data_IF_889753620050
#
_entry.id   IF_889753620050
#
_cell.length_a   1.000
_cell.length_b   1.000
_cell.length_c   1.000
_cell.angle_alpha   90.00
_cell.angle_beta   90.00
_cell.angle_gamma   90.00
#
_symmetry.space_group_name_H-M   'P 1'
#
loop_
_entity.id
_entity.type
_entity.pdbx_description
1 polymer ?
#
# COMPACT_ATOMS: atom_id res chain seq x y z
N UNK A 1 -2.59 43.94 48.44
CA UNK A 1 -1.33 43.36 48.07
C UNK A 1 -1.57 42.06 47.48
N UNK A 2 -0.41 41.94 46.40
CA UNK A 2 -0.56 40.91 45.29
C UNK A 2 -0.76 39.69 45.96
N UNK A 3 -0.93 38.62 44.63
CA UNK A 3 -1.94 37.76 44.74
C UNK A 3 -1.09 37.26 43.27
N UNK A 4 -0.08 36.33 43.30
CA UNK A 4 1.00 35.83 42.41
C UNK A 4 -0.04 35.25 41.64
N UNK A 5 -0.50 35.20 40.39
CA UNK A 5 -0.74 34.40 38.94
C UNK A 5 0.51 33.18 39.00
N UNK A 6 0.76 32.04 38.77
CA UNK A 6 1.27 31.39 38.30
C UNK A 6 0.92 31.04 36.87
N UNK A 7 1.72 31.69 35.68
CA UNK A 7 1.26 31.25 34.69
C UNK A 7 2.03 29.84 34.07
N UNK A 8 1.64 29.01 34.10
CA UNK A 8 2.41 27.43 33.51
C UNK A 8 2.13 27.43 32.09
N UNK A 9 2.95 28.21 31.31
CA UNK A 9 3.23 28.42 30.00
C UNK A 9 3.46 26.70 29.73
N UNK A 10 2.74 26.02 29.12
CA UNK A 10 3.00 24.26 28.80
C UNK A 10 3.72 24.58 27.33
N UNK A 11 5.02 25.09 26.74
CA UNK A 11 5.42 25.02 25.77
C UNK A 11 5.25 22.95 25.09
N UNK A 12 4.11 23.55 24.51
CA UNK A 12 4.41 21.97 23.42
C UNK A 12 4.46 22.10 22.31
N UNK A 13 6.25 22.16 21.94
CA UNK A 13 7.01 22.41 20.57
C UNK A 13 7.87 21.54 20.56
N UNK A 14 7.11 20.21 19.76
CA UNK A 14 8.02 18.92 20.02
C UNK A 14 7.58 17.71 19.18
N UNK A 15 6.38 17.57 19.05
CA UNK A 15 5.56 16.34 18.11
C UNK A 15 5.58 16.06 16.15
N UNK A 16 6.09 17.44 15.80
CA UNK A 16 5.78 17.78 14.23
C UNK A 16 6.69 17.48 13.31
N UNK A 17 7.67 17.44 13.60
CA UNK A 17 8.71 17.08 12.54
C UNK A 17 8.98 15.49 12.59
N UNK A 18 8.54 14.45 13.01
CA UNK A 18 8.91 13.16 12.95
C UNK A 18 7.75 12.33 11.50
N UNK A 19 6.44 13.22 11.83
CA UNK A 19 5.13 12.96 10.86
C UNK A 19 5.55 13.25 9.20
N UNK A 20 6.55 14.04 9.17
CA UNK A 20 6.61 14.57 7.56
C UNK A 20 7.67 14.56 7.44
N UNK A 21 8.82 13.85 7.63
CA UNK A 21 9.57 12.65 6.71
C UNK A 21 8.86 11.33 6.24
N UNK A 22 8.04 10.75 7.11
CA UNK A 22 7.60 9.55 6.44
C UNK A 22 6.60 9.95 5.68
N UNK A 23 5.66 11.36 5.19
CA UNK A 23 5.01 11.35 4.84
C UNK A 23 5.67 11.99 3.20
N UNK A 24 6.96 12.59 3.10
CA UNK A 24 7.30 12.57 2.18
C UNK A 24 8.14 11.44 1.03
N UNK A 25 8.64 10.67 2.16
CA UNK A 25 8.93 9.34 1.42
C UNK A 25 7.39 8.60 0.64
N UNK A 26 6.99 8.42 1.64
CA UNK A 26 5.16 7.78 1.16
C UNK A 26 5.26 8.43 -0.33
N UNK A 27 5.18 9.45 -0.10
CA UNK A 27 4.82 10.43 -1.48
C UNK A 27 5.48 10.11 -2.75
N UNK A 28 7.23 10.15 -2.25
CA UNK A 28 7.93 9.59 -3.16
C UNK A 28 7.84 7.95 -3.44
N UNK A 29 7.57 7.14 -2.93
CA UNK A 29 7.31 5.95 -3.19
C UNK A 29 5.77 5.49 -4.06
N UNK A 30 5.01 6.28 -4.01
CA UNK A 30 3.74 6.61 -4.14
C UNK A 30 4.69 6.66 -6.18
N UNK A 31 5.20 7.75 -6.23
CA UNK A 31 5.62 8.07 -7.76
C UNK A 31 6.11 6.93 -8.33
N UNK A 32 7.24 6.62 -7.54
CA UNK A 32 8.28 5.81 -7.93
C UNK A 32 7.10 4.17 -8.22
N UNK A 33 6.06 4.06 -7.23
CA UNK A 33 5.03 2.96 -7.60
C UNK A 33 4.15 3.07 -8.61
N UNK A 34 3.86 4.00 -9.09
CA UNK A 34 3.01 4.96 -10.22
C UNK A 34 3.74 3.95 -11.62
N UNK A 35 5.06 4.34 -11.57
CA UNK A 35 5.85 4.14 -12.77
C UNK A 35 5.90 2.47 -12.93
N UNK A 36 6.12 1.91 -11.57
CA UNK A 36 6.02 0.56 -11.79
C UNK A 36 4.50 -0.24 -12.10
N UNK A 37 3.53 0.41 -11.77
CA UNK A 37 2.25 -0.09 -12.16
C UNK A 37 2.30 0.02 -13.58
N UNK A 38 2.36 1.25 -14.31
CA UNK A 38 2.17 1.31 -15.58
C UNK A 38 3.03 0.32 -16.61
N UNK A 39 4.40 -0.28 -15.89
CA UNK A 39 5.04 -0.80 -16.29
C UNK A 39 4.48 -2.81 -16.47
N UNK A 40 4.25 -3.15 -15.36
CA UNK A 40 4.22 -4.43 -15.02
C UNK A 40 2.63 -4.66 -14.53
N UNK A 41 1.74 -3.84 -13.97
CA UNK A 41 0.51 -4.09 -13.82
C UNK A 41 -0.50 -3.65 -14.58
N UNK A 42 -0.86 -2.88 -15.37
CA UNK A 42 -1.70 -1.76 -15.80
C UNK A 42 -2.24 -2.99 -17.01
N UNK A 43 -1.12 -3.71 -17.65
CA UNK A 43 -2.16 -4.63 -19.09
C UNK A 43 -3.00 -5.82 -18.28
N UNK A 44 -3.42 -6.12 -16.99
CA UNK A 44 -4.16 -6.98 -16.69
C UNK A 44 -5.12 -5.97 -15.13
N UNK A 45 -4.72 -5.48 -14.59
CA UNK A 45 -5.45 -4.28 -13.78
C UNK A 45 -5.69 -3.24 -14.43
N UNK A 46 -5.50 -2.93 -15.76
CA UNK A 46 -6.07 -1.97 -16.32
C UNK A 46 -5.62 -0.67 -15.52
N UNK A 47 -6.25 0.92 -16.30
CA UNK A 47 -5.55 1.88 -15.76
C UNK A 47 -5.75 2.60 -14.38
N UNK A 48 -7.34 2.33 -14.49
CA UNK A 48 -7.68 2.72 -12.89
C UNK A 48 -8.31 1.56 -12.12
N UNK A 49 -6.68 0.59 -11.86
CA UNK A 49 -7.37 -0.64 -11.19
C UNK A 49 -8.55 -1.52 -11.08
N UNK A 50 -9.34 -0.90 -11.81
CA UNK A 50 -10.82 -2.06 -12.05
C UNK A 50 -10.65 -3.31 -12.63
N UNK A 51 -9.69 -3.93 -13.14
CA UNK A 51 -9.51 -5.32 -13.36
C UNK A 51 -10.22 -5.32 -14.66
N UNK A 52 -10.55 -6.47 -15.19
CA UNK A 52 -11.91 -7.51 -15.95
C UNK A 52 -12.22 -8.50 -15.03
N UNK A 53 -13.80 -8.26 -14.87
CA UNK A 53 -14.80 -8.92 -14.82
C UNK A 53 -14.73 -10.91 -14.88
N UNK A 54 -14.19 -11.26 -13.77
CA UNK A 54 -14.32 -12.83 -13.96
C UNK A 54 -12.65 -13.13 -14.29
N UNK A 55 -11.83 -12.62 -14.98
CA UNK A 55 -10.80 -12.92 -15.66
C UNK A 55 -9.42 -12.04 -14.47
N UNK A 56 -9.41 -10.59 -14.30
CA UNK A 56 -8.33 -10.23 -13.67
C UNK A 56 -8.99 -9.31 -12.21
N UNK A 57 -8.66 -9.57 -11.29
CA UNK A 57 -9.53 -8.98 -9.91
C UNK A 57 -9.34 -7.47 -9.73
N UNK A 58 -10.20 -6.60 -9.34
CA UNK A 58 -10.08 -5.08 -9.47
C UNK A 58 -9.07 -4.87 -8.11
N UNK A 59 -8.32 -4.21 -7.96
CA UNK A 59 -7.57 -3.11 -6.93
C UNK A 59 -8.07 -2.26 -6.62
N UNK A 60 -9.02 -1.70 -7.68
CA UNK A 60 -9.79 -0.29 -6.69
C UNK A 60 -10.73 -0.97 -5.75
N UNK A 61 -10.67 -0.24 -4.73
CA UNK A 61 -11.61 -0.41 -3.87
C UNK A 61 -11.90 -2.18 -3.74
N UNK A 62 -10.67 -2.47 -3.52
CA UNK A 62 -10.56 -3.93 -3.19
C UNK A 62 -10.26 -4.09 -1.58
N UNK A 63 -11.26 -5.19 -1.54
CA UNK A 63 -11.09 -5.84 0.24
C UNK A 63 -9.79 -6.39 0.37
N UNK A 64 -9.39 -7.26 -0.60
CA UNK A 64 -8.22 -7.97 -0.91
C UNK A 64 -6.94 -6.97 -0.32
N UNK A 65 -7.03 -5.82 -1.11
CA UNK A 65 -5.61 -5.01 -1.04
C UNK A 65 -5.79 -4.12 0.31
N UNK A 66 -7.45 -3.56 0.82
CA UNK A 66 -7.80 -2.91 1.72
C UNK A 66 -7.36 -3.98 3.35
N UNK A 67 -7.81 -4.98 2.71
CA UNK A 67 -7.09 -5.81 4.52
C UNK A 67 -6.29 -5.99 5.18
N UNK A 68 -5.98 -6.12 6.47
CA UNK A 68 -5.13 -5.52 6.87
C UNK A 68 -3.61 -6.68 7.57
N UNK A 69 -3.94 -7.47 6.86
CA UNK A 69 -2.28 -8.21 6.66
C UNK A 69 -1.88 -8.12 5.49
N UNK A 70 -1.20 -6.97 5.44
CA UNK A 70 -0.54 -6.16 4.24
C UNK A 70 0.91 -7.34 3.84
N UNK A 71 0.87 -8.47 4.36
CA UNK A 71 1.51 -9.50 4.09
C UNK A 71 0.79 -10.40 3.04
N UNK A 72 0.02 -10.59 2.98
CA UNK A 72 -1.16 -11.20 1.79
C UNK A 72 -1.13 -10.25 0.65
N UNK A 73 -1.24 -9.33 0.57
CA UNK A 73 -0.47 -8.75 -0.41
C UNK A 73 0.90 -8.23 -1.14
N UNK A 74 1.41 -8.23 -0.44
CA UNK A 74 3.04 -8.59 -0.36
C UNK A 74 3.47 -9.72 -0.98
N UNK A 75 2.59 -10.94 -0.54
CA UNK A 75 3.16 -12.10 -1.07
C UNK A 75 2.65 -12.57 -2.44
N UNK A 76 1.53 -11.86 -2.83
CA UNK A 76 0.66 -11.96 -3.93
C UNK A 76 1.76 -10.84 -5.11
N UNK A 77 2.49 -9.86 -4.95
CA UNK A 77 3.60 -9.40 -5.51
C UNK A 77 4.41 -9.46 -5.76
N UNK A 78 4.71 -10.21 -4.62
CA UNK A 78 6.48 -10.42 -4.67
C UNK A 78 6.57 -11.73 -5.26
N UNK A 79 5.56 -12.58 -5.48
CA UNK A 79 5.83 -14.14 -5.56
C UNK A 79 4.65 -14.71 -6.86
N UNK A 80 3.59 -14.00 -6.91
CA UNK A 80 2.42 -14.26 -8.17
C UNK A 80 1.68 -15.06 -7.13
N UNK A 81 0.41 -15.29 -7.82
CA UNK A 81 -0.42 -16.42 -7.06
C UNK A 81 -0.85 -17.07 -8.33
N UNK A 82 -1.38 -18.86 -8.02
CA UNK A 82 -2.01 -19.65 -8.97
C UNK A 82 -3.30 -20.04 -8.17
N UNK A 83 -4.47 -19.81 -9.09
CA UNK A 83 -6.02 -20.63 -8.30
C UNK A 83 -6.91 -19.24 -7.59
N UNK A 84 -7.53 -20.38 -6.86
CA UNK A 84 -8.84 -19.31 -6.43
C UNK A 84 -8.46 -18.53 -5.78
N UNK A 85 -8.97 -17.33 -5.51
CA UNK A 85 -8.86 -15.84 -4.58
C UNK A 85 -10.57 -15.50 -4.76
N UNK A 86 -10.82 -15.03 -3.63
CA UNK A 86 -11.74 -14.18 -3.44
C UNK A 86 -11.77 -12.52 -3.55
N UNK A 87 -12.02 -12.02 -4.36
CA UNK A 87 -12.04 -10.17 -4.12
C UNK A 87 -13.55 -9.54 -4.18
N UNK A 88 -13.65 -8.39 -3.55
CA UNK A 88 -15.07 -8.40 -3.48
C UNK A 88 -16.84 -8.93 -3.75
N UNK A 89 -16.18 -10.34 -2.94
CA UNK A 89 -17.22 -11.10 -3.24
C UNK A 89 -17.59 -11.95 -4.61
N UNK A 90 -16.43 -11.50 -5.30
CA UNK A 90 -16.66 -12.31 -6.46
C UNK A 90 -14.74 -13.57 -7.19
N UNK A 91 -15.30 -14.67 -7.12
CA UNK A 91 -14.29 -15.54 -7.63
C UNK A 91 -13.62 -15.26 -8.63
N UNK A 92 -11.97 -15.67 -8.36
CA UNK A 92 -11.42 -15.33 -9.94
C UNK A 92 -10.40 -16.66 -9.54
N UNK A 93 -10.17 -17.61 -10.50
CA UNK A 93 -9.16 -18.59 -10.78
C UNK A 93 -8.17 -18.61 -11.58
N UNK A 94 -7.33 -17.79 -11.75
CA UNK A 94 -6.20 -17.20 -12.47
C UNK A 94 -4.65 -17.61 -12.02
N UNK A 95 -4.01 -17.00 -12.80
CA UNK A 95 -2.55 -16.91 -12.67
C UNK A 95 -1.77 -15.41 -12.80
N UNK A 96 -1.42 -14.88 -11.48
CA UNK A 96 -0.49 -13.60 -11.67
C UNK A 96 1.09 -14.30 -11.65
N UNK A 97 2.00 -14.02 -12.76
CA UNK A 97 3.36 -14.34 -12.34
C UNK A 97 3.83 -13.49 -11.16
N UNK A 98 4.96 -14.10 -10.94
CA UNK A 98 6.46 -13.38 -10.21
C UNK A 98 7.24 -12.77 -11.49
N UNK A 99 6.46 -11.14 -10.73
CA UNK A 99 7.41 -10.03 -11.25
C UNK A 99 8.89 -9.54 -11.60
N UNK A 100 9.50 -10.57 -10.59
CA UNK A 100 11.21 -10.76 -10.67
C UNK A 100 11.61 -9.24 -9.69
N UNK A 101 10.35 -8.27 -9.08
CA UNK A 101 10.83 -7.53 -8.29
C UNK A 101 11.81 -6.97 -7.15
N UNK A 102 12.32 -6.00 -6.64
CA UNK A 102 12.99 -6.28 -5.55
C UNK A 102 11.64 -6.05 -4.83
N UNK A 103 12.45 -5.93 -3.14
CA UNK A 103 12.11 -5.44 -2.05
C UNK A 103 11.21 -4.15 -1.78
N UNK A 104 12.06 -2.94 -2.58
CA UNK A 104 12.03 -1.43 -2.68
C UNK A 104 10.75 -1.41 -3.92
N UNK A 105 11.14 -2.06 -5.11
CA UNK A 105 10.32 -2.26 -6.02
C UNK A 105 8.62 -2.42 -5.33
N UNK A 106 8.21 -3.38 -4.87
CA UNK A 106 7.40 -4.30 -4.12
C UNK A 106 6.69 -3.92 -3.55
N UNK A 107 7.66 -2.72 -2.34
CA UNK A 107 7.04 -1.65 -1.32
C UNK A 107 6.35 -0.82 -2.16
N UNK A 108 7.25 0.04 -3.26
CA UNK A 108 6.75 1.43 -3.83
C UNK A 108 5.16 1.19 -4.78
N UNK A 109 5.35 -0.35 -5.34
CA UNK A 109 3.95 -0.61 -6.20
C UNK A 109 2.40 -0.94 -5.24
N UNK A 110 2.69 -1.23 -4.09
CA UNK A 110 2.02 -1.58 -2.79
C UNK A 110 1.97 -0.52 -2.30
N UNK A 111 2.62 0.62 -2.16
CA UNK A 111 2.04 1.90 -1.80
C UNK A 111 1.19 2.94 -2.44
N UNK A 112 1.51 2.53 -4.10
CA UNK A 112 0.82 3.16 -4.90
C UNK A 112 -0.34 2.66 -5.06
N UNK A 113 -0.57 1.43 -4.98
CA UNK A 113 -2.03 1.13 -5.27
C UNK A 113 -2.74 0.75 -3.87
N UNK A 114 -2.28 1.26 -2.54
CA UNK A 114 -3.26 1.23 -1.45
C UNK A 114 -3.64 2.26 -1.27
N UNK A 115 -2.79 3.77 -1.56
CA UNK A 115 -3.14 5.08 -1.46
C UNK A 115 -4.13 5.40 -3.29
N UNK A 116 -4.51 4.57 -3.67
CA UNK A 116 -4.81 4.98 -5.24
C UNK A 116 -6.22 4.49 -4.89
N UNK A 117 -7.85 5.10 -5.89
CA UNK A 117 -8.86 4.63 -6.01
C UNK A 117 -9.56 4.08 -5.36
N UNK A 118 -9.65 4.81 -4.23
CA UNK A 118 -10.54 5.02 -2.56
C UNK A 118 -10.07 3.41 -1.70
N UNK A 119 -8.93 3.17 -1.50
CA UNK A 119 -8.24 2.04 -1.11
C UNK A 119 -7.94 2.78 0.49
N UNK A 120 -8.41 1.92 1.56
CA UNK A 120 -8.35 2.31 3.03
C UNK A 120 -8.18 1.18 3.74
N UNK A 121 -6.40 1.05 3.45
CA UNK A 121 -5.74 0.63 4.25
C UNK A 121 -5.30 0.86 5.53
N UNK A 122 -5.49 -0.09 6.89
CA UNK A 122 -4.98 0.66 8.06
C UNK A 122 -3.25 0.90 8.01
N UNK A 123 -2.63 0.11 7.34
CA UNK A 123 -1.11 0.51 7.34
C UNK A 123 -1.34 0.73 5.60
N UNK A 124 -1.12 2.20 5.60
CA UNK A 124 -1.27 2.99 4.59
C UNK A 124 0.65 3.24 3.85
N UNK A 125 1.79 2.37 4.52
CA UNK A 125 3.08 2.75 3.82
C UNK A 125 3.41 1.24 4.22
N UNK A 126 4.14 0.92 3.00
CA UNK A 126 4.53 -0.99 3.25
C UNK A 126 5.98 -0.40 3.01
N UNK A 127 6.85 -0.84 4.31
CA UNK A 127 8.34 -0.72 3.96
C UNK A 127 8.87 -1.51 3.02
N UNK A 128 10.12 -1.35 2.24
CA UNK A 128 10.69 -2.91 1.95
C UNK A 128 11.24 -3.79 3.07
N UNK A 129 11.48 -3.28 4.30
CA UNK A 129 11.97 -3.94 5.36
C UNK A 129 10.51 -4.65 5.63
N UNK A 130 9.19 -4.40 5.92
CA UNK A 130 8.01 -5.38 5.96
C UNK A 130 7.70 -6.03 4.49
N UNK A 131 8.54 -6.05 3.22
CA UNK A 131 8.40 -6.58 1.78
C UNK A 131 9.71 -8.16 2.25
N UNK A 132 10.84 -7.82 3.13
CA UNK A 132 11.84 -8.99 2.97
C UNK A 132 11.84 -9.66 3.97
N UNK A 133 10.49 -9.24 5.11
CA UNK A 133 9.84 -10.03 6.11
C UNK A 133 9.41 -11.39 5.42
N UNK A 134 8.47 -10.75 4.56
CA UNK A 134 7.67 -11.92 3.82
C UNK A 134 8.16 -12.83 2.94
N UNK A 135 8.23 -14.50 3.51
CA UNK A 135 9.11 -15.37 3.04
C UNK A 135 7.62 -16.07 1.75
N UNK A 136 8.62 -17.48 0.45
CA UNK A 136 7.31 -18.16 0.49
C UNK A 136 6.85 -19.30 1.40
#
# INVERSE_FOLDING_TARGET
>A
MKSIILLVVAASTGLAALQSGDNDELAKSISRGRALYQTNCISCHMPEGEGMEAVYPPLAGSDFVQEDSTDKVIRVVKFGVQGEIVVNGQVYNGMMPELGLDSVQVADVINFIKNSWGNESEIKYTTPAMVVKVTK
#
